data_IF_969487573670
#
_entry.id   IF_969487573670
#
_cell.length_a   1.000
_cell.length_b   1.000
_cell.length_c   1.000
_cell.angle_alpha   90.00
_cell.angle_beta   90.00
_cell.angle_gamma   90.00
#
_symmetry.space_group_name_H-M   'P 1'
#
loop_
_entity.id
_entity.type
_entity.pdbx_description
1 polymer ?
#
# COMPACT_ATOMS: atom_id res chain seq x y z
N UNK A 1 -10.31 35.29 -5.57
CA UNK A 1 -9.76 34.28 -4.76
C UNK A 1 -10.87 33.33 -4.96
N UNK A 2 -10.47 32.12 -6.08
CA UNK A 2 -11.43 30.88 -5.75
C UNK A 2 -11.03 30.18 -5.15
N UNK A 3 -11.88 29.87 -4.01
CA UNK A 3 -11.76 28.62 -3.60
C UNK A 3 -11.57 27.42 -3.92
N UNK A 4 -10.00 27.14 -3.43
CA UNK A 4 -8.94 25.60 -4.29
C UNK A 4 -10.07 24.58 -3.63
N UNK A 5 -11.08 24.05 -4.22
CA UNK A 5 -11.87 23.02 -3.95
C UNK A 5 -10.96 21.92 -2.96
N UNK A 6 -10.56 21.40 -2.20
CA UNK A 6 -9.82 20.87 -1.23
C UNK A 6 -10.73 19.39 -1.57
N UNK A 7 -9.96 18.40 -2.40
CA UNK A 7 -10.09 17.42 -2.52
C UNK A 7 -9.82 16.68 -1.14
N UNK A 8 -11.13 17.19 -0.56
CA UNK A 8 -10.99 15.70 0.88
C UNK A 8 -10.78 14.22 0.79
N UNK A 9 -9.63 13.64 1.05
CA UNK A 9 -10.05 12.48 1.08
C UNK A 9 -10.49 11.64 1.88
N UNK A 10 -11.14 12.41 3.07
CA UNK A 10 -11.92 11.60 4.20
C UNK A 10 -12.56 13.48 4.74
N UNK A 11 -14.26 13.23 5.03
CA UNK A 11 -14.98 13.84 5.34
C UNK A 11 -14.60 14.77 6.96
N UNK A 12 -13.73 13.80 7.89
CA UNK A 12 -13.26 14.25 9.41
C UNK A 12 -11.71 15.01 9.00
N UNK A 13 -11.74 15.02 8.17
CA UNK A 13 -10.30 16.25 7.98
C UNK A 13 -10.18 17.24 8.87
N UNK A 14 -9.98 18.00 9.38
CA UNK A 14 -9.98 19.20 10.07
C UNK A 14 -8.97 20.78 9.28
N UNK A 15 -8.47 19.64 8.52
CA UNK A 15 -7.49 20.81 8.01
C UNK A 15 -7.18 20.22 6.97
N UNK A 16 -6.25 21.19 5.70
CA UNK A 16 -5.72 20.61 4.72
C UNK A 16 -3.77 19.93 4.99
N UNK A 17 -3.70 20.49 6.08
CA UNK A 17 -2.63 19.45 6.87
C UNK A 17 -2.73 18.48 7.76
N UNK A 18 -4.12 18.41 7.84
CA UNK A 18 -4.25 16.83 8.54
C UNK A 18 -3.95 15.75 7.75
N UNK A 19 -3.68 14.70 8.29
CA UNK A 19 -3.21 13.52 7.61
C UNK A 19 -4.80 12.55 7.79
N UNK A 20 -5.17 12.18 6.31
CA UNK A 20 -6.55 11.39 6.26
C UNK A 20 -6.77 10.15 7.44
N UNK A 21 -5.27 9.72 6.94
CA UNK A 21 -5.38 8.37 7.22
C UNK A 21 -5.39 7.90 8.89
N UNK A 22 -5.70 7.04 9.71
CA UNK A 22 -6.39 6.47 10.79
C UNK A 22 -4.80 6.00 11.20
N UNK A 23 -4.73 5.68 12.27
CA UNK A 23 -4.13 5.08 13.07
C UNK A 23 -3.73 4.17 12.30
N UNK A 24 -5.10 2.98 12.56
CA UNK A 24 -4.72 1.75 11.99
C UNK A 24 -4.41 1.76 10.66
N UNK A 25 -4.08 2.80 9.88
CA UNK A 25 -3.41 2.61 8.31
C UNK A 25 -2.26 2.78 8.62
N UNK A 26 -1.53 3.84 9.47
CA UNK A 26 -0.07 3.86 9.94
C UNK A 26 0.47 2.45 10.45
N UNK A 27 -0.54 1.66 11.15
CA UNK A 27 -0.07 0.56 11.77
C UNK A 27 0.18 -0.59 10.44
N UNK A 28 -0.72 -0.46 9.76
CA UNK A 28 -0.74 -1.67 8.78
C UNK A 28 0.24 -1.21 7.31
N UNK A 29 0.84 0.37 7.09
CA UNK A 29 1.65 0.73 6.38
C UNK A 29 3.53 0.19 6.90
N UNK A 30 3.51 0.11 8.61
CA UNK A 30 4.29 -0.22 8.99
C UNK A 30 5.01 -1.71 9.29
N UNK A 31 3.46 -2.36 9.26
CA UNK A 31 3.66 -3.62 9.22
C UNK A 31 3.93 -4.39 7.62
N UNK A 32 3.25 -3.29 6.66
CA UNK A 32 3.67 -3.86 5.53
C UNK A 32 5.03 -3.32 5.09
N UNK A 33 5.79 -2.13 5.16
CA UNK A 33 6.85 -2.37 5.03
C UNK A 33 8.10 -3.58 5.73
N UNK A 34 8.03 -3.57 7.00
CA UNK A 34 8.23 -4.73 7.48
C UNK A 34 7.70 -5.95 6.82
N UNK A 35 7.11 -6.25 6.70
CA UNK A 35 6.58 -7.53 6.02
C UNK A 35 7.37 -7.66 4.21
N UNK A 36 7.28 -6.91 3.90
CA UNK A 36 7.74 -6.74 2.39
C UNK A 36 9.59 -6.74 2.62
N UNK A 37 10.09 -6.13 3.31
CA UNK A 37 11.48 -6.20 3.68
C UNK A 37 12.19 -7.55 3.94
N UNK A 38 11.16 -8.52 4.77
CA UNK A 38 11.90 -9.61 5.62
C UNK A 38 11.28 -10.55 4.25
N UNK A 39 10.40 -10.37 4.11
CA UNK A 39 10.17 -11.62 3.50
C UNK A 39 9.58 -11.45 1.64
N UNK A 40 10.09 -10.17 1.42
CA UNK A 40 10.00 -9.82 -0.18
C UNK A 40 10.96 -9.15 -0.99
N UNK A 41 11.70 -8.95 -0.33
CA UNK A 41 13.02 -7.54 -0.97
C UNK A 41 13.89 -8.50 -1.46
N UNK A 42 14.40 -9.40 -0.54
CA UNK A 42 15.52 -10.48 -1.15
C UNK A 42 15.44 -11.84 -2.14
N UNK A 43 13.91 -12.26 -2.27
CA UNK A 43 13.47 -12.43 -3.24
C UNK A 43 13.86 -13.18 -4.88
N UNK A 44 14.54 -14.04 -4.94
CA UNK A 44 14.81 -14.45 -6.26
C UNK A 44 13.30 -13.71 -7.18
N UNK A 45 14.12 -13.96 -8.28
CA UNK A 45 13.02 -13.25 -9.94
C UNK A 45 12.11 -14.92 -9.75
N UNK A 46 12.03 -15.89 -9.95
CA UNK A 46 11.33 -17.10 -9.93
C UNK A 46 10.11 -17.05 -8.77
N UNK A 47 10.61 -16.49 -7.72
CA UNK A 47 9.37 -16.54 -6.49
C UNK A 47 8.33 -15.10 -6.57
N UNK A 48 8.15 -14.86 -7.60
CA UNK A 48 7.00 -14.10 -7.88
C UNK A 48 5.35 -14.40 -7.66
N UNK A 49 5.42 -15.69 -7.42
CA UNK A 49 4.28 -16.57 -6.41
C UNK A 49 4.11 -15.85 -4.99
N UNK A 50 5.36 -15.86 -4.81
CA UNK A 50 5.37 -15.64 -3.18
C UNK A 50 5.25 -14.46 -2.64
N UNK A 51 5.56 -13.25 -3.83
CA UNK A 51 5.48 -12.18 -3.23
C UNK A 51 3.91 -11.77 -3.71
N UNK A 52 3.19 -12.09 -4.84
CA UNK A 52 2.20 -12.48 -4.69
C UNK A 52 1.09 -12.56 -3.77
N UNK A 53 1.44 -13.68 -2.79
CA UNK A 53 0.58 -14.04 -1.87
C UNK A 53 0.93 -13.32 -0.79
N UNK A 54 2.06 -12.36 -0.31
CA UNK A 54 1.99 -11.20 0.36
C UNK A 54 1.32 -10.17 0.28
N UNK A 55 0.98 -9.92 -1.50
CA UNK A 55 0.16 -8.99 -1.47
C UNK A 55 -1.21 -9.28 -1.24
N UNK A 56 -1.64 -10.47 -1.53
CA UNK A 56 -3.28 -10.79 -1.48
C UNK A 56 -3.13 -11.13 0.49
N UNK A 57 -2.57 -11.61 1.35
CA UNK A 57 -2.34 -11.55 2.65
C UNK A 57 -3.04 -10.11 3.11
N UNK A 58 -2.25 -9.14 2.61
CA UNK A 58 -2.52 -7.48 2.65
C UNK A 58 -3.43 -6.99 2.06
N UNK A 59 -4.75 -7.48 1.73
CA UNK A 59 -6.14 -7.63 0.74
C UNK A 59 -5.34 -6.70 -0.53
N UNK A 60 -4.63 -6.72 -0.97
CA UNK A 60 -4.25 -6.52 -2.92
C UNK A 60 -5.57 -7.29 -3.16
N UNK A 61 -6.05 -6.48 -4.69
CA UNK A 61 -6.94 -7.00 -5.35
C UNK A 61 -6.18 -7.18 -6.50
N UNK A 62 -5.63 -8.43 -6.62
CA UNK A 62 -4.73 -9.00 -8.01
C UNK A 62 -5.55 -9.87 -8.96
N UNK A 63 -5.86 -9.33 -10.12
CA UNK A 63 -6.36 -10.43 -11.06
C UNK A 63 -4.95 -10.68 -11.96
N UNK A 64 -5.29 -12.57 -11.84
CA UNK A 64 -4.24 -13.31 -12.88
C UNK A 64 -2.70 -13.35 -12.14
N UNK A 65 -1.74 -13.17 -12.58
CA UNK A 65 -0.47 -13.06 -11.96
C UNK A 65 0.24 -12.28 -12.64
N UNK A 66 0.08 -11.32 -12.36
CA UNK A 66 1.18 -10.11 -12.81
C UNK A 66 2.55 -10.18 -11.97
N UNK A 67 4.00 -9.98 -12.63
CA UNK A 67 4.75 -10.12 -11.91
C UNK A 67 5.56 -9.02 -11.30
N UNK A 68 5.88 -8.76 -10.22
CA UNK A 68 5.85 -7.94 -9.51
C UNK A 68 7.52 -7.51 -8.86
N UNK A 69 8.16 -6.70 -9.49
CA UNK A 69 9.59 -7.17 -9.10
C UNK A 69 10.20 -6.89 -7.85
N UNK A 70 11.25 -7.27 -7.60
CA UNK A 70 11.63 -7.60 -6.05
C UNK A 70 12.23 -5.64 -5.53
N UNK A 71 12.17 -5.00 -6.71
CA UNK A 71 12.56 -3.35 -6.05
C UNK A 71 11.24 -2.74 -6.16
N UNK A 72 9.98 -3.54 -6.42
CA UNK A 72 9.07 -2.47 -6.38
C UNK A 72 8.31 -1.83 -5.17
N UNK A 73 8.43 -0.76 -5.19
CA UNK A 73 8.12 0.59 -4.42
C UNK A 73 6.25 0.24 -4.17
N UNK A 74 5.73 -0.34 -3.08
CA UNK A 74 4.31 -0.52 -2.59
C UNK A 74 4.25 0.03 -1.59
N UNK A 75 3.31 0.80 -1.43
CA UNK A 75 3.29 2.11 0.15
C UNK A 75 1.98 1.59 0.46
N UNK A 76 0.86 1.40 -0.30
CA UNK A 76 -0.38 0.85 0.37
C UNK A 76 -0.80 -0.39 -0.60
N UNK A 77 -0.65 -1.87 -0.11
CA UNK A 77 -1.06 -2.93 -0.69
C UNK A 77 -2.90 -2.82 -0.98
N UNK A 78 -3.51 -3.04 -0.52
CA UNK A 78 -5.15 -2.66 -0.07
C UNK A 78 -5.90 -1.85 -1.01
N UNK A 79 -4.59 -0.75 -1.93
CA UNK A 79 -5.16 0.07 -2.79
C UNK A 79 -5.13 -0.33 -4.22
N UNK A 80 -4.66 -1.46 -3.89
CA UNK A 80 -4.34 -2.46 -5.50
C UNK A 80 -5.66 -3.07 -6.13
N UNK A 81 -5.47 -2.32 -7.36
CA UNK A 81 -7.12 -2.81 -8.09
C UNK A 81 -6.28 -3.61 -9.14
#
# INVERSE_FOLDING_TARGET
MAAESLNAVNDAQSSAQASPWSAGDRMRRILWEFCWAVFCSWTPKPANPWRLFWLRVFDAKIHGTPFVHQRARIAIPWHLT
#
